data_IF_454808476587
#
_entry.id   IF_454808476587
#
_cell.length_a   1.000
_cell.length_b   1.000
_cell.length_c   1.000
_cell.angle_alpha   90.00
_cell.angle_beta   90.00
_cell.angle_gamma   90.00
#
_symmetry.space_group_name_H-M   'P 1'
#
loop_
_entity.id
_entity.type
_entity.pdbx_description
1 polymer ?
#
# COMPACT_ATOMS: atom_id res chain seq x y z
N UNK A 1 -17.13 1.55 -4.53
CA UNK A 1 -16.29 1.41 -3.21
C UNK A 1 -15.65 2.65 -2.93
N UNK A 2 -15.38 2.76 -1.59
CA UNK A 2 -14.41 4.14 -1.28
C UNK A 2 -14.17 3.46 -0.42
N UNK A 3 -12.80 4.18 0.13
CA UNK A 3 -12.01 4.30 1.37
C UNK A 3 -12.40 5.33 2.15
N UNK A 4 -12.92 5.20 3.34
CA UNK A 4 -12.42 6.43 4.31
C UNK A 4 -11.04 6.42 4.94
N UNK A 5 -10.75 7.72 5.08
CA UNK A 5 -9.44 7.96 5.29
C UNK A 5 -9.79 9.13 6.03
N UNK A 6 -8.36 9.52 7.19
CA UNK A 6 -8.48 10.95 8.02
C UNK A 6 -8.82 12.16 6.84
N UNK A 7 -7.38 12.05 6.07
CA UNK A 7 -7.35 12.86 5.24
C UNK A 7 -6.47 13.05 4.10
N UNK A 8 -6.66 14.01 3.09
CA UNK A 8 -6.35 13.93 1.52
C UNK A 8 -4.94 14.79 1.27
N UNK A 9 -3.99 14.21 1.51
CA UNK A 9 -2.83 14.98 1.32
C UNK A 9 -2.45 15.58 0.02
N UNK A 10 -2.75 14.86 -0.83
CA UNK A 10 -2.37 15.45 -2.67
C UNK A 10 -2.27 14.41 -3.64
N UNK A 11 -1.33 14.82 -4.55
CA UNK A 11 -0.79 13.96 -5.69
C UNK A 11 0.68 13.48 -5.71
N UNK A 12 1.60 12.81 -5.54
CA UNK A 12 2.74 13.14 -5.25
C UNK A 12 3.82 11.59 -6.24
N UNK A 13 4.95 12.44 -6.92
CA UNK A 13 5.46 11.33 -7.93
C UNK A 13 6.31 10.06 -6.93
N UNK A 14 6.41 9.23 -6.69
CA UNK A 14 7.18 7.86 -5.71
C UNK A 14 8.28 6.87 -6.43
N UNK A 15 8.69 6.39 -5.74
CA UNK A 15 9.55 5.83 -6.32
C UNK A 15 8.97 4.62 -5.27
N UNK A 16 8.87 3.20 -6.36
CA UNK A 16 8.30 2.08 -5.75
C UNK A 16 9.49 1.46 -5.26
N UNK A 17 9.30 1.47 -4.00
CA UNK A 17 10.34 0.16 -3.26
C UNK A 17 9.73 -1.01 -3.29
N UNK A 18 10.05 -2.42 -3.83
CA UNK A 18 9.49 -3.67 -3.61
C UNK A 18 9.68 -4.23 -1.87
N UNK A 19 8.76 -4.64 -1.66
CA UNK A 19 8.81 -5.36 -0.13
C UNK A 19 9.18 -6.52 -0.09
N UNK A 20 10.36 -6.90 0.74
CA UNK A 20 11.49 -8.11 1.27
C UNK A 20 10.73 -9.33 1.38
N UNK A 21 11.25 -9.79 1.12
CA UNK A 21 10.58 -11.19 0.53
C UNK A 21 9.70 -11.78 1.86
N UNK A 22 10.60 -11.68 2.79
CA UNK A 22 10.12 -12.18 4.33
C UNK A 22 8.77 -11.87 4.68
N UNK A 23 8.69 -10.43 4.49
CA UNK A 23 7.29 -9.60 4.40
C UNK A 23 5.74 -10.06 3.20
N UNK A 24 6.59 -10.71 2.21
CA UNK A 24 6.09 -11.40 0.85
C UNK A 24 5.51 -12.88 1.17
N UNK A 25 5.74 -13.39 2.12
CA UNK A 25 5.58 -14.90 2.66
C UNK A 25 4.64 -14.62 3.22
N UNK A 26 3.90 -13.48 4.19
CA UNK A 26 2.73 -13.20 4.97
C UNK A 26 1.56 -13.14 3.78
N UNK A 27 1.73 -12.85 3.00
CA UNK A 27 0.44 -13.07 1.95
C UNK A 27 -0.19 -11.85 1.78
N UNK A 28 0.79 -10.67 2.25
CA UNK A 28 0.48 -9.41 2.70
C UNK A 28 -0.55 -8.53 1.17
N UNK A 29 -0.12 -9.14 0.00
CA UNK A 29 -0.38 -8.94 -1.29
C UNK A 29 -1.62 -9.11 -1.79
N UNK A 30 -2.50 -10.41 -0.87
CA UNK A 30 -3.37 -10.59 -1.30
C UNK A 30 -4.64 -10.14 -0.53
N UNK A 31 -3.74 -9.57 1.02
CA UNK A 31 -4.49 -8.01 1.47
C UNK A 31 -4.24 -6.86 1.28
N UNK A 32 -4.00 -6.86 -0.19
CA UNK A 32 -4.05 -5.04 -0.60
C UNK A 32 -2.72 -4.24 -0.50
N UNK A 33 -1.26 -5.01 0.12
CA UNK A 33 -0.63 -3.83 -0.32
C UNK A 33 0.71 -4.59 -1.00
N UNK A 34 0.90 -3.65 -1.89
CA UNK A 34 1.72 -3.41 -3.55
C UNK A 34 2.99 -3.46 -2.74
N UNK A 35 3.47 -2.41 -2.25
CA UNK A 35 4.81 -1.71 -2.09
C UNK A 35 4.93 -1.27 -0.73
N UNK A 36 6.07 -0.53 -0.55
CA UNK A 36 6.56 0.88 -0.14
C UNK A 36 7.20 1.94 -0.65
N UNK A 37 7.15 2.80 -0.39
CA UNK A 37 8.26 3.84 -0.27
C UNK A 37 8.86 4.85 0.55
N UNK A 38 9.85 5.34 0.60
CA UNK A 38 10.51 6.13 1.31
C UNK A 38 10.63 7.10 1.34
N UNK A 39 9.99 8.08 2.11
CA UNK A 39 9.77 9.93 1.60
C UNK A 39 11.37 10.89 1.66
N UNK A 40 11.10 11.59 1.44
CA UNK A 40 12.50 12.40 1.29
C UNK A 40 12.49 12.94 2.87
N UNK A 41 11.87 12.80 3.81
CA UNK A 41 11.77 12.78 5.63
C UNK A 41 12.71 11.25 6.05
N UNK A 42 12.56 10.65 5.49
CA UNK A 42 12.88 9.12 5.59
C UNK A 42 11.66 8.47 6.47
N UNK A 43 10.51 8.79 6.16
CA UNK A 43 9.03 8.13 6.76
C UNK A 43 9.18 7.17 5.61
N UNK A 44 8.17 6.12 5.61
CA UNK A 44 7.98 4.63 5.34
C UNK A 44 6.41 4.97 4.67
N UNK A 45 5.93 5.19 3.54
CA UNK A 45 4.96 4.73 3.16
C UNK A 45 4.50 3.77 2.09
N UNK A 46 2.85 2.98 2.57
CA UNK A 46 2.53 1.78 2.19
C UNK A 46 1.95 2.52 0.67
N UNK A 47 2.31 1.51 -0.31
CA UNK A 47 1.58 1.46 -1.69
C UNK A 47 0.24 0.35 -1.13
N UNK A 48 -0.87 1.04 -1.48
CA UNK A 48 -2.23 -0.10 -1.46
C UNK A 48 -2.72 -0.48 -3.21
N UNK A 49 -2.67 -1.87 -3.41
CA UNK A 49 -3.55 -2.10 -4.17
C UNK A 49 -4.79 -1.93 -3.90
N UNK A 50 -6.16 -1.28 -4.56
CA UNK A 50 -7.44 -1.00 -4.63
C UNK A 50 -8.32 -2.06 -4.64
N UNK A 51 -8.02 -2.64 -6.01
CA UNK A 51 -8.59 -4.39 -6.37
C UNK A 51 -8.60 -4.99 -5.34
N UNK A 52 -7.43 -5.49 -4.79
CA UNK A 52 -6.84 -6.34 -4.25
C UNK A 52 -7.96 -6.13 -3.05
N UNK A 53 -7.67 -4.57 -2.00
CA UNK A 53 -8.66 -3.89 -0.86
C UNK A 53 -9.85 -4.50 -1.30
N UNK A 54 -10.75 -4.40 -2.42
CA UNK A 54 -11.65 -4.79 -2.30
C UNK A 54 -12.13 -5.92 -2.20
N UNK A 55 -11.11 -6.96 -3.19
CA UNK A 55 -12.04 -8.19 -3.63
C UNK A 55 -11.87 -8.52 -1.77
N UNK A 56 -10.89 -8.50 -1.16
CA UNK A 56 -10.12 -8.88 0.03
C UNK A 56 -11.41 -8.66 1.26
N UNK A 57 -11.87 -7.15 1.23
CA UNK A 57 -13.12 -6.78 1.86
C UNK A 57 -14.54 -7.46 1.59
N UNK A 58 -14.90 -8.57 0.28
CA UNK A 58 -16.26 -8.92 0.50
C UNK A 58 -15.84 -10.25 0.41
N UNK A 59 -14.88 -11.22 0.77
CA UNK A 59 -14.48 -12.00 2.02
C UNK A 59 -15.53 -12.05 2.86
#
# INVERSE_FOLDING_TARGET
YCLFVDELIGQQQVVVKPLPAYINDYGIKSYGIAGCTILGDGTISIILDVASIYAAAQN
#
